data_IF_971691699485
#
_entry.id   IF_971691699485
#
_cell.length_a   1.000
_cell.length_b   1.000
_cell.length_c   1.000
_cell.angle_alpha   90.00
_cell.angle_beta   90.00
_cell.angle_gamma   90.00
#
_symmetry.space_group_name_H-M   'P 1'
#
loop_
_entity.id
_entity.type
_entity.pdbx_description
1 polymer ?
#
# COMPACT_ATOMS: atom_id res chain seq x y z
N UNK A 1 -23.91 -3.76 2.30
CA UNK A 1 -23.49 -2.53 3.42
C UNK A 1 -22.78 -1.40 2.69
N UNK A 2 -23.20 -0.61 3.44
CA UNK A 2 -22.75 1.23 3.26
C UNK A 2 -21.16 0.93 3.68
N UNK A 3 -20.26 1.73 2.96
CA UNK A 3 -18.87 2.22 3.48
C UNK A 3 -18.88 3.07 4.49
N UNK A 4 -17.65 2.66 5.07
CA UNK A 4 -17.64 3.22 7.16
C UNK A 4 -17.23 4.36 6.86
N UNK A 5 -16.68 4.94 5.86
CA UNK A 5 -16.34 6.51 5.38
C UNK A 5 -17.22 7.52 5.86
N UNK A 6 -16.93 8.48 6.89
CA UNK A 6 -18.17 9.04 7.38
C UNK A 6 -18.80 9.99 6.03
N UNK A 7 -20.05 10.02 6.15
CA UNK A 7 -21.19 11.01 4.77
C UNK A 7 -20.86 9.80 3.70
N UNK A 8 -20.26 8.43 3.39
CA UNK A 8 -20.20 7.84 2.03
C UNK A 8 -21.49 6.81 1.95
N UNK A 9 -21.96 7.21 1.12
CA UNK A 9 -23.80 6.43 1.17
C UNK A 9 -23.01 5.09 0.38
N UNK A 10 -21.62 4.92 -0.58
CA UNK A 10 -21.44 3.67 -1.59
C UNK A 10 -21.54 2.34 -1.10
N UNK A 11 -21.67 1.58 -1.60
CA UNK A 11 -22.15 0.42 -1.39
C UNK A 11 -20.51 -0.64 -1.18
N UNK A 12 -20.46 -0.88 -0.42
CA UNK A 12 -18.71 -1.66 -0.46
C UNK A 12 -19.03 -3.31 -1.01
N UNK A 13 -18.07 -3.24 -2.15
CA UNK A 13 -18.80 -4.75 -2.49
C UNK A 13 -17.74 -5.73 -2.24
N UNK A 14 -18.01 -7.11 -2.13
CA UNK A 14 -17.90 -8.27 -1.50
C UNK A 14 -16.59 -8.73 -1.10
N UNK A 15 -15.89 -8.07 -2.15
CA UNK A 15 -14.52 -8.44 -2.37
C UNK A 15 -13.33 -7.51 -0.95
N UNK A 16 -14.04 -6.09 -0.66
CA UNK A 16 -13.66 -5.47 0.33
C UNK A 16 -14.54 -5.67 1.73
N UNK A 17 -15.42 -6.54 2.05
CA UNK A 17 -16.29 -6.98 2.98
C UNK A 17 -15.72 -7.01 4.43
N UNK A 18 -14.01 -7.28 4.26
CA UNK A 18 -13.65 -7.00 5.77
C UNK A 18 -13.03 -5.89 5.73
N UNK A 19 -12.73 -5.27 5.01
CA UNK A 19 -12.47 -3.49 5.09
C UNK A 19 -14.05 -2.96 5.50
N UNK A 20 -14.72 -3.19 5.27
CA UNK A 20 -15.77 -2.17 5.00
C UNK A 20 -15.96 -0.85 4.56
N UNK A 21 -15.21 -0.99 3.15
CA UNK A 21 -14.87 0.38 2.90
C UNK A 21 -15.22 0.51 0.76
N UNK A 22 -16.01 1.27 0.56
CA UNK A 22 -16.16 1.35 -1.24
C UNK A 22 -14.61 1.75 -1.97
N UNK A 23 -14.68 1.20 -3.04
CA UNK A 23 -13.04 0.91 -3.93
C UNK A 23 -12.44 2.34 -3.65
N UNK A 24 -13.34 3.73 -3.66
CA UNK A 24 -12.76 4.88 -3.69
C UNK A 24 -11.93 5.28 -2.32
N UNK A 25 -12.52 4.56 -1.19
CA UNK A 25 -12.03 4.98 0.27
C UNK A 25 -10.85 3.98 0.48
N UNK A 26 -11.55 2.85 -0.40
CA UNK A 26 -9.89 2.01 0.13
C UNK A 26 -8.74 2.53 -0.98
N UNK A 27 -8.80 2.94 -1.70
CA UNK A 27 -7.70 3.24 -2.61
C UNK A 27 -7.56 4.71 -1.99
N UNK A 28 -8.18 5.20 -1.34
CA UNK A 28 -7.90 6.89 -1.17
C UNK A 28 -6.54 6.33 0.51
N UNK A 29 -7.15 5.28 1.21
CA UNK A 29 -6.61 5.11 2.35
C UNK A 29 -5.64 4.15 2.18
N UNK A 30 -5.45 3.59 1.05
CA UNK A 30 -4.05 2.68 0.59
C UNK A 30 -3.10 4.23 0.56
N UNK A 31 -2.88 4.58 -0.57
CA UNK A 31 -2.41 5.60 -1.39
C UNK A 31 -1.79 6.53 0.21
N UNK A 32 -3.21 7.33 0.85
CA UNK A 32 -2.14 7.48 2.44
C UNK A 32 -1.48 7.19 2.82
N UNK A 33 -1.27 5.42 3.54
CA UNK A 33 -0.60 4.74 4.11
C UNK A 33 0.96 4.40 3.29
N UNK A 34 0.93 4.09 2.04
CA UNK A 34 1.77 4.24 1.41
C UNK A 34 2.44 5.98 1.35
N UNK A 35 1.93 6.61 1.30
CA UNK A 35 2.60 8.21 1.34
C UNK A 35 3.43 8.08 3.19
N UNK A 36 2.38 7.51 3.70
CA UNK A 36 2.94 7.59 5.51
C UNK A 36 4.47 6.81 5.53
N UNK A 37 4.30 5.73 4.99
CA UNK A 37 5.25 4.83 5.10
C UNK A 37 6.62 5.12 4.46
N UNK A 38 6.67 5.68 2.81
CA UNK A 38 7.70 6.46 2.31
C UNK A 38 8.26 7.17 2.79
N UNK A 39 7.73 8.26 3.75
CA UNK A 39 8.12 9.56 4.45
C UNK A 39 9.00 8.75 5.72
N UNK A 40 8.56 7.30 6.82
CA UNK A 40 9.03 7.16 7.73
C UNK A 40 10.37 6.34 7.16
N UNK A 41 10.63 5.99 5.68
CA UNK A 41 11.60 5.41 4.77
C UNK A 41 12.89 6.52 4.47
N UNK A 42 12.30 7.19 4.17
CA UNK A 42 13.11 8.56 3.89
C UNK A 42 13.68 8.87 5.14
N UNK A 43 13.19 9.47 6.29
CA UNK A 43 14.04 9.42 7.37
C UNK A 43 14.67 8.90 8.14
N UNK A 44 14.92 7.59 7.41
CA UNK A 44 15.50 6.53 7.89
C UNK A 44 15.12 5.45 9.26
N UNK A 45 14.10 5.70 9.28
CA UNK A 45 13.24 5.57 10.54
C UNK A 45 13.52 3.50 10.38
N UNK A 46 13.48 3.40 9.32
CA UNK A 46 12.85 1.86 9.05
C UNK A 46 14.11 0.77 9.12
N UNK A 47 13.69 0.16 10.15
CA UNK A 47 14.39 -1.27 10.38
C UNK A 47 14.00 -2.15 9.72
N UNK A 48 14.84 -3.62 9.32
CA UNK A 48 14.55 -4.60 9.06
C UNK A 48 13.18 -4.87 9.50
N UNK A 49 13.35 -5.17 10.65
CA UNK A 49 11.10 -5.71 10.78
C UNK A 49 10.13 -4.45 10.29
N UNK A 50 10.13 -3.39 10.49
CA UNK A 50 10.18 -2.27 9.95
C UNK A 50 9.61 -2.59 8.36
N UNK A 51 10.82 -3.05 7.38
CA UNK A 51 10.94 -2.98 6.03
C UNK A 51 9.77 -4.70 6.11
N UNK A 52 9.80 -5.52 6.39
CA UNK A 52 9.40 -6.88 6.54
C UNK A 52 7.98 -6.47 6.53
N UNK A 53 7.79 -5.57 7.47
CA UNK A 53 5.81 -4.95 7.52
C UNK A 53 5.45 -4.34 6.82
N UNK A 54 6.29 -3.87 5.86
CA UNK A 54 5.93 -2.55 4.74
C UNK A 54 5.54 -3.39 3.61
N UNK A 55 6.54 -4.23 3.61
CA UNK A 55 6.67 -5.39 2.23
C UNK A 55 5.36 -6.44 2.67
N UNK A 56 4.87 -7.20 3.70
CA UNK A 56 3.70 -7.71 4.21
C UNK A 56 2.59 -6.35 3.62
N UNK A 57 2.62 -5.30 4.18
CA UNK A 57 1.45 -4.34 3.90
C UNK A 57 0.79 -4.25 2.09
N UNK A 58 1.99 -4.10 1.61
CA UNK A 58 2.56 -4.05 0.45
C UNK A 58 1.68 -5.82 -0.57
N UNK A 59 2.03 -6.65 -0.25
CA UNK A 59 1.57 -8.25 -0.27
C UNK A 59 0.13 -8.43 -0.45
N UNK A 60 -0.44 -7.96 0.82
CA UNK A 60 -1.47 -8.04 0.94
C UNK A 60 -2.84 -7.11 1.06
N UNK A 61 -2.33 -5.87 0.48
CA UNK A 61 -3.15 -4.94 -0.34
C UNK A 61 -3.19 -4.69 -1.64
N UNK A 62 -1.87 -5.39 -2.15
CA UNK A 62 -1.96 -5.48 -3.60
C UNK A 62 -2.89 -6.87 -3.73
N UNK A 63 -3.05 -7.85 -3.36
CA UNK A 63 -3.46 -9.11 -3.40
C UNK A 63 -5.20 -8.45 -3.27
N UNK A 64 -5.66 -7.49 -2.10
CA UNK A 64 -6.74 -7.46 -2.12
C UNK A 64 -7.09 -6.21 -3.55
N UNK A 65 -6.26 -5.23 -3.83
CA UNK A 65 -6.63 -4.72 -4.75
C UNK A 65 -6.71 -5.65 -6.35
N UNK A 66 -6.25 -6.83 -6.25
CA UNK A 66 -6.06 -7.59 -7.53
C UNK A 66 -7.72 -7.90 -7.39
N UNK A 67 -8.19 -8.61 -6.37
CA UNK A 67 -9.10 -9.34 -6.45
C UNK A 67 -10.62 -8.31 -6.82
N UNK A 68 -10.67 -7.10 -6.14
CA UNK A 68 -11.56 -6.04 -6.37
C UNK A 68 -11.84 -5.72 -7.92
N UNK A 69 -10.45 -5.70 -8.65
CA UNK A 69 -10.27 -5.37 -9.76
C UNK A 69 -10.70 -6.47 -10.90
N UNK A 70 -10.69 -7.88 -10.09
CA UNK A 70 -10.84 -8.91 -11.17
C UNK A 70 -12.23 -9.49 -10.90
N UNK A 71 -12.82 -8.90 -9.77
CA UNK A 71 -14.29 -9.83 -8.79
C UNK A 71 -15.35 -9.76 -10.16
N UNK A 72 -15.63 -8.91 -10.89
CA UNK A 72 -16.51 -8.84 -12.63
C UNK A 72 -17.58 -7.54 -11.53
N UNK A 73 -16.97 -6.86 -10.84
CA UNK A 73 -17.71 -5.74 -10.64
C UNK A 73 -17.86 -4.82 -11.72
N UNK A 74 -18.51 -4.08 -11.98
CA UNK A 74 -18.72 -3.16 -13.15
C UNK A 74 -18.18 -2.00 -12.41
N UNK A 75 -16.54 -1.14 -13.10
CA UNK A 75 -16.12 -0.50 -12.54
C UNK A 75 -15.87 0.62 -13.55
N UNK A 76 -16.61 1.85 -12.92
CA UNK A 76 -16.18 2.99 -14.20
C UNK A 76 -14.94 3.68 -14.23
N UNK A 77 -14.43 4.16 -15.52
CA UNK A 77 -13.30 4.15 -16.11
C UNK A 77 -12.64 5.22 -15.05
N UNK A 78 -13.27 5.94 -14.48
CA UNK A 78 -12.43 6.80 -13.22
C UNK A 78 -12.21 5.72 -12.15
N UNK A 79 -12.83 4.75 -11.81
CA UNK A 79 -12.37 3.67 -10.63
C UNK A 79 -11.45 2.98 -11.39
N UNK A 80 -11.17 2.42 -12.30
CA UNK A 80 -10.08 1.71 -13.15
C UNK A 80 -8.81 2.36 -13.10
N UNK A 81 -8.84 3.70 -13.48
CA UNK A 81 -8.11 4.59 -13.61
C UNK A 81 -6.99 4.77 -12.21
N UNK A 82 -8.07 4.79 -11.22
CA UNK A 82 -7.53 5.13 -9.96
C UNK A 82 -7.25 3.93 -9.10
N UNK A 83 -7.36 2.72 -9.54
CA UNK A 83 -7.04 1.33 -8.97
C UNK A 83 -5.53 1.40 -9.84
N UNK A 84 -5.01 1.37 -10.95
CA UNK A 84 -4.21 1.38 -11.55
C UNK A 84 -2.76 2.40 -11.19
N UNK A 85 -3.47 3.65 -10.62
CA UNK A 85 -2.78 4.85 -10.11
C UNK A 85 -2.50 3.76 -8.52
N UNK A 86 -2.67 3.57 -8.16
CA UNK A 86 -3.25 2.66 -6.77
C UNK A 86 -2.20 1.76 -6.73
N UNK A 87 -1.76 0.88 -7.75
CA UNK A 87 -1.09 -0.46 -7.71
C UNK A 87 0.41 0.41 -8.07
N UNK A 88 0.95 1.55 -8.97
CA UNK A 88 1.81 2.08 -9.14
C UNK A 88 2.56 2.82 -8.09
N UNK A 89 1.49 3.35 -6.78
CA UNK A 89 1.97 3.75 -5.75
C UNK A 89 2.81 2.73 -4.82
N UNK A 90 1.73 1.82 -4.91
CA UNK A 90 2.58 0.11 -3.92
C UNK A 90 3.46 -0.24 -4.96
N UNK A 91 3.85 0.04 -5.91
CA UNK A 91 5.47 -0.88 -6.25
C UNK A 91 6.19 0.07 -6.44
N UNK A 92 6.22 1.92 -6.88
CA UNK A 92 7.02 2.72 -6.27
C UNK A 92 7.00 2.58 -4.88
N UNK A 93 6.03 2.02 -3.85
CA UNK A 93 6.79 1.98 -2.36
C UNK A 93 7.91 0.94 -2.59
N UNK A 94 7.36 -0.38 -3.20
CA UNK A 94 8.43 -1.28 -3.34
C UNK A 94 10.08 -0.65 -3.50
N UNK A 95 10.08 -0.45 -4.59
CA UNK A 95 11.25 0.26 -4.73
C UNK A 95 11.64 1.32 -3.87
N UNK A 96 11.08 2.14 -3.64
CA UNK A 96 11.53 2.83 -2.14
C UNK A 96 12.29 2.36 -1.26
N UNK A 97 11.83 1.22 -0.56
CA UNK A 97 12.32 0.11 0.47
C UNK A 97 13.56 -0.91 0.20
N UNK A 98 13.38 -1.36 -1.27
CA UNK A 98 14.64 -1.81 -2.16
C UNK A 98 15.90 -0.72 -2.02
N UNK A 99 15.55 0.61 -2.88
CA UNK A 99 16.53 1.55 -2.76
C UNK A 99 17.13 1.84 -1.35
N UNK A 100 16.70 1.98 -0.28
CA UNK A 100 16.86 2.08 0.81
C UNK A 100 17.59 1.32 1.60
N UNK A 101 16.73 -0.30 1.64
CA UNK A 101 18.39 -1.57 1.64
C UNK A 101 19.84 -1.23 1.46
N UNK A 102 19.59 -0.76 0.11
CA UNK A 102 20.86 -0.66 -0.42
C UNK A 102 21.55 0.46 -0.06
N UNK A 103 21.19 1.22 0.76
CA UNK A 103 21.72 2.41 1.54
C UNK A 103 22.69 2.02 2.72
N UNK A 104 22.06 0.57 3.20
CA UNK A 104 22.68 0.47 4.41
C UNK A 104 24.75 0.52 4.40
N UNK A 105 25.40 0.65 4.77
CA UNK A 105 26.67 0.48 4.21
C UNK A 105 27.37 -0.79 5.13
N UNK A 106 27.83 -1.35 3.73
CA UNK A 106 28.36 -2.57 4.52
C UNK A 106 29.58 -1.89 4.75
N UNK A 107 29.90 -1.48 5.91
CA UNK A 107 31.12 -0.98 6.39
C UNK A 107 30.95 -0.39 8.15
N UNK A 108 31.16 -1.87 8.68
CA UNK A 108 31.41 -1.73 10.29
C UNK A 108 32.14 -3.10 10.17
N UNK A 109 33.30 -3.16 9.37
CA UNK A 109 34.44 -3.85 10.08
C UNK A 109 35.35 -3.04 10.86
N UNK A 110 35.14 -2.94 11.88
CA UNK A 110 36.29 -2.23 12.44
C UNK A 110 36.93 -3.20 13.29
N UNK A 111 38.25 -3.47 12.95
CA UNK A 111 39.54 -4.08 12.87
C UNK A 111 39.65 -3.79 14.76
N UNK A 112 39.62 -4.65 15.55
CA UNK A 112 40.22 -4.68 16.52
C UNK A 112 41.71 -5.22 16.28
N UNK A 113 42.89 -4.18 16.57
CA UNK A 113 44.24 -4.66 16.99
C UNK A 113 44.72 -5.17 17.87
#
# INVERSE_FOLDING_TARGET
MSCKSPGCKTAVPAALDDQQLCVLHFTLLLEQGCGEMRRETALGKTNHEQQAEILRFITENGERLARVSTSGLHLTDDLKARILSTFLTLMNLRENIDRSAMRVPFGRGGNPR
#
